data_IF_569526911457
#
_entry.id   IF_569526911457
#
_cell.length_a   1.000
_cell.length_b   1.000
_cell.length_c   1.000
_cell.angle_alpha   90.00
_cell.angle_beta   90.00
_cell.angle_gamma   90.00
#
_symmetry.space_group_name_H-M   'P 1'
#
loop_
_entity.id
_entity.type
_entity.pdbx_description
1 polymer ?
#
# COMPACT_ATOMS: atom_id res chain seq x y z
N UNK A 1 47.88 32.22 34.63
CA UNK A 1 46.43 32.16 34.68
C UNK A 1 45.35 33.74 33.57
N UNK A 2 44.88 33.06 33.55
CA UNK A 2 43.88 32.00 32.25
C UNK A 2 43.58 32.35 30.91
N UNK A 3 43.85 30.95 30.05
CA UNK A 3 43.12 29.92 29.90
C UNK A 3 41.85 30.79 28.69
N UNK A 4 41.68 30.22 27.53
CA UNK A 4 40.41 29.95 26.89
C UNK A 4 39.84 30.95 25.59
N UNK A 5 39.81 29.91 24.37
CA UNK A 5 39.39 29.39 24.13
C UNK A 5 39.27 28.82 22.52
N UNK A 6 39.52 27.45 22.08
CA UNK A 6 38.86 26.56 20.92
C UNK A 6 37.62 27.81 20.05
N UNK A 7 38.27 27.45 18.59
CA UNK A 7 37.62 27.85 17.54
C UNK A 7 36.55 26.77 17.14
N UNK A 8 35.60 26.63 17.12
CA UNK A 8 34.33 25.70 16.71
C UNK A 8 33.73 26.18 15.30
N UNK A 9 33.78 25.43 14.38
CA UNK A 9 33.55 25.14 13.21
C UNK A 9 31.78 25.31 13.18
N UNK A 10 31.44 26.26 13.22
CA UNK A 10 29.72 26.36 12.80
C UNK A 10 29.53 25.93 11.65
N UNK A 11 28.68 24.86 11.80
CA UNK A 11 28.21 24.43 9.80
C UNK A 11 27.02 25.25 9.97
N UNK A 12 26.61 26.38 9.06
CA UNK A 12 25.59 27.23 8.43
C UNK A 12 24.69 26.27 8.31
N UNK A 13 23.57 25.89 8.31
CA UNK A 13 22.37 25.13 7.90
C UNK A 13 22.08 26.50 6.82
N UNK A 14 22.09 26.31 6.12
CA UNK A 14 21.24 27.41 4.90
C UNK A 14 20.21 27.17 5.05
N UNK A 15 19.00 27.49 5.34
CA UNK A 15 17.63 27.31 4.98
C UNK A 15 17.34 28.65 4.04
N UNK A 16 17.36 28.16 2.54
CA UNK A 16 16.98 29.42 2.13
C UNK A 16 15.16 29.40 1.81
N UNK A 17 14.53 30.89 2.46
CA UNK A 17 13.01 30.76 2.39
C UNK A 17 12.78 31.83 1.20
N UNK A 18 11.89 30.83 0.71
CA UNK A 18 11.37 31.62 -0.66
C UNK A 18 10.12 32.19 -0.21
N UNK A 19 9.86 33.40 -0.29
CA UNK A 19 8.82 34.16 -0.47
C UNK A 19 7.68 34.31 -1.62
N UNK A 20 7.02 33.95 -1.66
CA UNK A 20 5.51 33.91 -2.20
C UNK A 20 4.52 34.93 -2.19
N UNK A 21 4.76 35.99 -2.63
CA UNK A 21 3.69 37.09 -2.37
C UNK A 21 2.54 36.63 -3.45
N UNK A 22 1.09 36.48 -2.32
CA UNK A 22 0.27 36.57 -3.36
C UNK A 22 -0.52 37.49 -4.39
N UNK A 23 -1.23 37.79 -4.86
CA UNK A 23 -2.14 38.66 -5.25
C UNK A 23 -2.95 39.24 -3.96
N UNK A 24 -3.13 39.08 -2.99
CA UNK A 24 -3.59 39.29 -1.60
C UNK A 24 -3.13 40.35 -0.78
N UNK A 25 -1.61 40.30 -0.98
CA UNK A 25 -0.43 40.66 -0.40
C UNK A 25 0.16 39.91 1.10
N UNK A 26 -0.65 38.36 1.06
CA UNK A 26 -0.13 37.66 2.18
C UNK A 26 1.58 37.00 1.62
N UNK A 27 2.16 37.06 2.56
CA UNK A 27 3.60 36.60 2.10
C UNK A 27 3.44 34.95 3.16
N UNK A 28 3.58 33.63 1.81
CA UNK A 28 3.87 32.31 2.33
C UNK A 28 4.58 32.18 1.95
N UNK A 29 5.64 31.69 3.17
CA UNK A 29 7.05 31.26 3.46
C UNK A 29 6.80 29.85 3.08
N UNK A 30 7.13 29.38 1.82
CA UNK A 30 7.61 28.07 1.81
C UNK A 30 8.74 27.58 2.03
N UNK A 31 8.72 26.89 3.45
CA UNK A 31 9.90 26.26 3.66
C UNK A 31 10.10 25.58 2.89
N UNK A 32 11.52 25.27 1.89
CA UNK A 32 11.87 24.70 0.72
C UNK A 32 12.12 23.04 1.94
N UNK A 33 11.30 21.94 1.95
CA UNK A 33 11.40 21.00 2.61
C UNK A 33 12.93 20.00 1.95
N UNK A 34 13.52 19.96 3.16
CA UNK A 34 14.82 18.88 2.70
C UNK A 34 14.61 17.77 1.96
N UNK A 35 15.99 17.77 1.18
CA UNK A 35 16.09 16.70 0.73
C UNK A 35 16.29 15.51 1.07
N UNK A 36 15.41 14.45 0.58
CA UNK A 36 15.95 12.56 1.11
C UNK A 36 17.56 12.99 0.57
N UNK A 37 18.23 12.16 1.86
CA UNK A 37 19.73 11.85 2.16
C UNK A 37 19.99 10.48 2.36
N UNK A 38 20.95 9.78 1.54
CA UNK A 38 21.34 8.32 2.29
C UNK A 38 22.46 8.73 3.05
N UNK A 39 22.11 8.51 4.41
CA UNK A 39 23.38 8.48 5.26
C UNK A 39 24.17 7.68 5.34
N UNK A 40 23.58 6.35 5.12
CA UNK A 40 24.35 5.20 5.22
C UNK A 40 25.02 4.69 3.78
N UNK A 41 26.67 4.87 3.95
CA UNK A 41 27.22 5.17 2.57
C UNK A 41 28.16 3.53 2.64
N UNK A 42 27.99 2.86 3.87
CA UNK A 42 28.86 1.60 4.04
C UNK A 42 28.33 0.34 3.54
N UNK A 43 27.03 0.84 3.72
CA UNK A 43 26.06 -1.06 3.52
C UNK A 43 25.21 -0.94 2.30
N UNK A 44 25.34 -2.30 1.96
CA UNK A 44 24.68 -2.49 0.37
C UNK A 44 23.43 -3.39 1.02
N UNK A 45 22.27 -3.35 0.59
CA UNK A 45 21.27 -3.65 0.96
C UNK A 45 20.59 -4.54 -0.58
N UNK A 46 20.12 -5.76 -0.68
CA UNK A 46 20.11 -6.27 -1.87
C UNK A 46 18.61 -6.07 -2.88
N UNK A 47 18.06 -4.83 -2.53
CA UNK A 47 16.87 -4.37 -2.98
C UNK A 47 17.26 -3.30 -3.79
N UNK A 48 15.83 -2.95 -4.94
CA UNK A 48 15.56 -1.65 -5.38
C UNK A 48 15.15 -0.54 -4.28
N UNK A 49 14.74 0.39 -4.14
CA UNK A 49 13.89 0.98 -2.79
C UNK A 49 13.01 1.82 -3.99
N UNK A 50 11.89 2.39 -3.70
CA UNK A 50 11.43 3.43 -4.16
C UNK A 50 10.67 4.28 -3.22
N UNK A 51 10.39 5.64 -3.20
CA UNK A 51 10.00 6.36 -2.25
C UNK A 51 9.33 7.41 -2.34
N UNK A 52 8.40 8.29 -1.81
CA UNK A 52 8.08 9.65 -1.79
C UNK A 52 8.76 10.40 -0.80
N UNK A 53 8.95 11.81 -1.61
CA UNK A 53 8.91 12.56 -0.42
C UNK A 53 8.49 13.98 -0.79
N UNK A 54 8.16 14.61 -0.55
CA UNK A 54 7.64 16.06 -1.21
C UNK A 54 6.43 16.39 -2.48
N UNK A 55 5.77 15.18 -2.18
CA UNK A 55 5.06 14.65 -3.21
C UNK A 55 5.60 13.69 -4.35
N UNK A 56 7.12 13.86 -4.54
CA UNK A 56 7.86 13.62 -5.42
C UNK A 56 7.97 12.39 -5.06
N UNK A 57 7.96 11.08 -6.61
CA UNK A 57 9.16 9.93 -6.50
C UNK A 57 10.79 10.00 -6.54
N UNK A 58 11.51 8.97 -5.34
CA UNK A 58 12.30 8.67 -5.67
C UNK A 58 12.97 7.49 -5.85
N UNK A 59 14.12 7.18 -6.22
CA UNK A 59 14.66 5.90 -6.57
C UNK A 59 15.94 5.46 -5.59
N UNK A 60 16.60 4.48 -5.17
CA UNK A 60 17.90 4.44 -5.19
C UNK A 60 17.78 2.81 -5.36
N UNK A 61 19.12 2.44 -5.76
CA UNK A 61 19.89 1.11 -5.70
C UNK A 61 20.34 0.98 -4.77
N UNK A 62 19.84 0.34 -3.50
CA UNK A 62 20.27 -0.74 -2.37
C UNK A 62 21.73 -1.12 -2.39
N UNK A 63 21.56 -1.89 -3.83
CA UNK A 63 22.57 -2.75 -3.92
C UNK A 63 24.34 -2.19 -4.08
N UNK A 64 24.40 -0.98 -4.30
CA UNK A 64 25.37 0.14 -4.28
C UNK A 64 25.44 0.68 -3.00
N UNK A 65 26.25 0.25 -2.33
CA UNK A 65 26.22 0.42 -0.65
C UNK A 65 26.26 2.59 -0.64
N UNK A 66 26.81 3.48 -1.83
CA UNK A 66 26.73 4.50 -1.37
C UNK A 66 26.18 4.91 -3.14
N UNK A 67 24.78 4.15 -3.44
CA UNK A 67 24.00 4.39 -4.42
C UNK A 67 22.85 5.57 -4.39
N UNK A 68 23.24 6.63 -5.36
CA UNK A 68 22.64 7.83 -5.27
C UNK A 68 20.98 7.91 -4.83
N UNK A 69 20.37 8.65 -4.50
CA UNK A 69 18.99 9.03 -4.53
C UNK A 69 18.50 9.89 -6.04
N UNK A 70 18.05 9.22 -6.47
CA UNK A 70 17.66 10.09 -7.35
C UNK A 70 16.29 10.51 -7.55
N UNK A 71 15.98 11.83 -7.97
CA UNK A 71 14.47 12.47 -8.18
C UNK A 71 14.24 12.43 -9.52
N UNK A 72 12.90 11.48 -9.18
CA UNK A 72 12.00 11.03 -10.88
C UNK A 72 11.27 11.90 -11.64
N UNK A 73 10.48 12.69 -10.73
CA UNK A 73 9.29 13.27 -10.60
C UNK A 73 9.77 15.07 -10.29
N UNK A 74 9.37 16.12 -11.03
CA UNK A 74 9.94 17.30 -10.56
C UNK A 74 8.64 18.71 -10.59
N UNK A 75 7.51 17.92 -10.58
CA UNK A 75 6.01 18.23 -10.67
C UNK A 75 4.75 17.31 -10.81
N UNK A 76 4.20 17.60 -10.13
CA UNK A 76 2.96 17.17 -9.48
C UNK A 76 3.03 16.13 -8.34
N UNK A 77 2.01 15.81 -8.54
CA UNK A 77 2.16 14.45 -6.87
C UNK A 77 2.02 12.96 -7.85
N UNK A 78 2.95 12.46 -7.10
CA UNK A 78 3.28 10.93 -7.40
C UNK A 78 3.04 9.94 -6.28
N UNK A 79 2.25 9.33 -6.95
CA UNK A 79 1.41 7.94 -5.96
C UNK A 79 2.60 7.00 -6.44
N UNK A 80 2.85 6.09 -5.12
CA UNK A 80 3.52 4.36 -5.56
C UNK A 80 2.14 3.43 -5.82
N UNK A 81 2.50 2.52 -6.76
CA UNK A 81 1.65 1.20 -7.14
C UNK A 81 2.34 0.06 -6.32
N UNK A 82 3.86 -0.16 -7.48
CA UNK A 82 4.71 -1.33 -6.63
C UNK A 82 5.77 -1.58 -7.74
N UNK A 83 6.53 -2.46 -7.78
CA UNK A 83 7.07 -3.13 -8.73
C UNK A 83 6.54 -4.26 -9.63
N UNK A 84 7.02 -4.07 -11.18
CA UNK A 84 7.27 -5.11 -11.81
C UNK A 84 7.88 -6.38 -11.36
N UNK A 85 7.24 -7.97 -11.85
CA UNK A 85 7.48 -8.77 -11.04
C UNK A 85 8.75 -9.32 -11.45
N UNK A 86 9.75 -8.80 -12.64
CA UNK A 86 10.83 -8.85 -12.61
C UNK A 86 12.30 -7.87 -12.33
N UNK A 87 11.20 -6.64 -11.00
CA UNK A 87 11.73 -5.77 -11.10
C UNK A 87 12.35 -4.86 -11.92
N UNK A 88 12.22 -4.73 -13.08
CA UNK A 88 12.94 -3.43 -13.81
C UNK A 88 12.40 -2.64 -13.73
N UNK A 89 10.64 -2.34 -13.75
CA UNK A 89 9.94 -1.22 -13.97
C UNK A 89 8.93 -1.17 -12.46
N UNK A 90 9.62 0.37 -11.96
CA UNK A 90 8.00 0.91 -11.27
C UNK A 90 7.16 1.43 -11.65
N UNK A 91 5.78 0.53 -11.33
CA UNK A 91 4.65 1.56 -11.42
C UNK A 91 4.46 2.90 -10.65
N UNK A 92 3.42 3.59 -11.00
CA UNK A 92 3.13 4.63 -10.49
C UNK A 92 2.09 5.68 -11.11
N UNK A 93 1.58 6.78 -10.45
CA UNK A 93 0.35 7.08 -11.16
C UNK A 93 0.66 9.07 -10.68
N UNK A 94 1.02 9.24 -11.32
CA UNK A 94 1.09 11.06 -11.29
C UNK A 94 -0.03 11.76 -12.05
N UNK A 95 -0.44 12.80 -10.57
CA UNK A 95 -1.33 13.49 -10.53
C UNK A 95 -0.75 15.29 -11.19
N UNK A 96 -1.53 15.61 -12.05
CA UNK A 96 -1.41 17.33 -12.66
C UNK A 96 -1.19 18.65 -11.18
N UNK A 97 -2.27 17.77 -10.28
CA UNK A 97 -2.09 18.90 -9.37
C UNK A 97 -0.76 18.10 -8.10
N UNK A 98 -0.98 18.75 -6.71
CA UNK A 98 -0.14 18.52 -5.74
C UNK A 98 -1.35 17.71 -4.75
N UNK A 99 -2.35 16.97 -5.08
CA UNK A 99 -2.77 15.73 -4.21
C UNK A 99 -3.47 14.98 -5.93
N UNK A 100 -3.93 13.96 -4.88
CA UNK A 100 -4.43 12.56 -5.84
C UNK A 100 -6.10 12.92 -5.76
N UNK A 101 -6.82 13.61 -4.76
CA UNK A 101 -8.00 14.18 -4.89
C UNK A 101 -8.95 14.80 -5.74
N UNK A 102 -7.94 15.72 -6.02
CA UNK A 102 -8.76 17.09 -7.01
C UNK A 102 -8.31 17.01 -8.44
N UNK A 103 -7.49 16.07 -8.68
CA UNK A 103 -6.61 16.49 -9.94
C UNK A 103 -6.72 14.38 -11.03
N UNK A 104 -7.02 14.46 -12.30
CA UNK A 104 -6.25 13.30 -12.59
C UNK A 104 -5.39 13.14 -12.71
N UNK A 105 -5.31 10.91 -12.60
CA UNK A 105 -3.89 10.50 -12.39
C UNK A 105 -3.78 10.08 -13.70
N UNK A 106 -3.00 9.54 -13.96
CA UNK A 106 -2.34 9.00 -15.34
C UNK A 106 -0.75 8.10 -14.84
N UNK A 107 -1.09 6.95 -15.86
CA UNK A 107 -0.48 5.71 -15.37
C UNK A 107 1.04 5.88 -16.13
N UNK A 108 2.11 5.66 -15.37
CA UNK A 108 3.78 5.68 -15.31
C UNK A 108 4.41 4.25 -15.21
N UNK A 109 5.46 4.35 -15.96
CA UNK A 109 6.59 3.47 -15.51
C UNK A 109 7.51 4.20 -15.74
N UNK A 110 8.83 3.36 -14.62
CA UNK A 110 10.08 3.91 -14.67
C UNK A 110 11.19 2.91 -14.62
N UNK A 111 11.99 3.07 -14.95
CA UNK A 111 13.41 1.68 -15.37
C UNK A 111 13.74 1.69 -13.86
N UNK A 112 14.04 0.49 -13.16
CA UNK A 112 14.55 0.51 -11.74
C UNK A 112 15.77 1.59 -11.41
N UNK A 113 16.75 1.67 -12.35
CA UNK A 113 17.90 2.57 -12.49
C UNK A 113 17.43 4.12 -12.64
N UNK A 114 16.52 4.26 -12.92
CA UNK A 114 15.64 5.38 -13.06
C UNK A 114 16.14 6.23 -14.52
N UNK A 115 16.63 5.68 -15.80
CA UNK A 115 17.02 6.16 -16.88
C UNK A 115 16.06 6.19 -17.81
N UNK A 116 14.91 5.65 -17.93
CA UNK A 116 13.71 6.15 -18.36
C UNK A 116 12.18 5.83 -17.64
N UNK A 117 12.09 7.17 -18.43
CA UNK A 117 10.08 7.18 -17.59
C UNK A 117 9.10 7.36 -18.82
N UNK A 118 8.41 6.96 -18.65
CA UNK A 118 7.42 6.60 -20.15
C UNK A 118 5.80 6.41 -19.43
N UNK A 119 4.96 7.40 -20.23
CA UNK A 119 3.59 7.55 -19.54
C UNK A 119 3.04 6.48 -20.59
N UNK A 120 2.61 5.15 -19.87
CA UNK A 120 1.51 4.38 -20.07
C UNK A 120 0.33 4.33 -20.92
N UNK A 121 -0.63 5.53 -20.93
CA UNK A 121 -1.58 5.94 -21.17
C UNK A 121 -1.92 7.31 -21.38
N UNK A 122 -2.20 8.08 -21.89
CA UNK A 122 -2.48 9.54 -22.47
C UNK A 122 -3.88 9.79 -21.76
N UNK A 123 -4.70 9.10 -21.01
CA UNK A 123 -6.28 8.90 -20.87
C UNK A 123 -6.34 8.72 -19.24
N UNK A 124 -6.68 9.50 -18.00
CA UNK A 124 -7.07 9.52 -17.15
C UNK A 124 -7.27 8.38 -16.32
N UNK A 125 -6.58 7.51 -15.75
CA UNK A 125 -7.15 6.57 -14.73
C UNK A 125 -8.26 6.94 -13.79
N UNK A 126 -9.29 5.99 -13.06
CA UNK A 126 -9.78 6.04 -11.92
C UNK A 126 -10.03 5.01 -10.94
N UNK A 127 -9.26 4.11 -11.67
CA UNK A 127 -8.51 3.04 -10.56
C UNK A 127 -7.43 2.85 -10.18
N UNK A 128 -6.92 1.94 -9.15
CA UNK A 128 -5.65 1.96 -9.09
C UNK A 128 -5.14 0.80 -10.13
N UNK A 129 -3.90 1.37 -11.09
CA UNK A 129 -3.58 0.14 -12.05
C UNK A 129 -2.77 -0.64 -11.01
N UNK A 130 -2.35 -1.91 -11.15
CA UNK A 130 -2.01 -3.57 -11.13
C UNK A 130 -1.19 -3.98 -12.16
N UNK A 131 0.37 -4.43 -11.45
CA UNK A 131 0.70 -5.49 -12.37
C UNK A 131 0.09 -6.90 -12.32
N UNK A 132 0.49 -7.25 -13.59
CA UNK A 132 0.32 -9.02 -13.31
C UNK A 132 1.28 -9.65 -12.58
N UNK A 133 0.84 -10.73 -11.49
CA UNK A 133 1.81 -11.36 -10.54
C UNK A 133 3.19 -11.67 -11.52
N UNK A 134 2.84 -12.32 -12.67
CA UNK A 134 4.06 -13.05 -13.48
C UNK A 134 4.79 -12.69 -14.27
N UNK A 135 4.00 -11.87 -15.27
CA UNK A 135 4.74 -10.93 -16.44
C UNK A 135 4.51 -9.26 -16.19
N UNK A 136 5.64 -9.08 -17.44
CA UNK A 136 5.68 -7.04 -17.26
C UNK A 136 4.10 -6.74 -17.70
N UNK A 137 2.79 -7.26 -17.51
CA UNK A 137 1.46 -6.39 -17.87
C UNK A 137 0.97 -5.88 -16.77
N UNK A 138 0.40 -4.63 -16.94
CA UNK A 138 -0.71 -3.84 -16.49
C UNK A 138 -1.86 -3.82 -17.01
N UNK A 139 -2.68 -3.93 -15.40
CA UNK A 139 -4.12 -3.43 -16.21
C UNK A 139 -4.95 -2.58 -15.23
N UNK A 140 -5.27 -1.68 -15.79
CA UNK A 140 -6.13 -0.43 -15.28
C UNK A 140 -7.35 0.19 -16.16
N UNK A 141 -7.95 1.14 -15.34
CA UNK A 141 -9.21 1.44 -16.10
C UNK A 141 -9.52 2.69 -16.42
N UNK A 142 -9.96 3.21 -17.56
CA UNK A 142 -10.04 4.69 -18.14
C UNK A 142 -11.02 5.22 -18.45
N UNK A 143 -11.69 5.67 -18.63
CA UNK A 143 -12.88 6.56 -19.46
C UNK A 143 -12.70 7.12 -21.11
N UNK A 144 -14.01 6.19 -21.63
CA UNK A 144 -13.59 6.61 -22.85
C UNK A 144 -14.84 8.06 -23.43
N UNK A 145 -15.63 7.80 -22.27
CA UNK A 145 -17.31 8.75 -22.44
C UNK A 145 -17.15 9.74 -21.67
N UNK A 146 -17.94 10.60 -22.12
CA UNK A 146 -18.31 11.85 -21.11
C UNK A 146 -18.90 11.22 -19.38
N UNK A 147 -18.63 13.08 -19.12
CA UNK A 147 -18.70 12.31 -17.68
C UNK A 147 -20.52 12.37 -17.51
N UNK A 148 -21.35 12.75 -18.39
CA UNK A 148 -22.69 12.08 -17.91
C UNK A 148 -23.21 10.65 -19.27
N UNK A 149 -22.35 10.06 -19.50
CA UNK A 149 -22.45 9.45 -20.46
C UNK A 149 -21.18 7.82 -20.34
N UNK A 150 -20.22 7.71 -19.40
CA UNK A 150 -19.30 6.95 -19.24
C UNK A 150 -19.17 6.11 -19.86
N UNK A 151 -18.30 5.68 -20.49
CA UNK A 151 -18.06 4.40 -21.14
C UNK A 151 -16.50 3.65 -20.60
N UNK A 152 -16.70 3.35 -19.53
CA UNK A 152 -15.41 2.61 -18.79
C UNK A 152 -14.54 1.37 -19.58
N UNK A 153 -13.36 1.42 -19.49
CA UNK A 153 -12.51 0.34 -20.12
C UNK A 153 -11.78 -0.31 -18.94
N UNK A 154 -11.52 -1.31 -19.03
CA UNK A 154 -10.66 -2.38 -19.04
C UNK A 154 -9.28 -2.31 -20.03
N UNK A 155 -8.17 -2.06 -19.70
CA UNK A 155 -6.98 -1.65 -20.74
C UNK A 155 -5.99 -2.55 -19.85
N UNK A 156 -5.53 -3.89 -20.49
CA UNK A 156 -4.21 -4.40 -20.51
C UNK A 156 -2.71 -3.71 -21.35
N UNK A 157 -2.18 -4.02 -21.02
CA UNK A 157 -0.78 -3.50 -21.90
C UNK A 157 0.89 -4.28 -21.02
N UNK A 158 1.65 -4.59 -22.26
CA UNK A 158 2.62 -5.27 -22.29
C UNK A 158 3.43 -4.10 -21.91
N UNK A 159 4.62 -4.38 -21.47
CA UNK A 159 5.90 -3.17 -20.81
C UNK A 159 7.05 -4.43 -21.69
N UNK A 160 7.59 -3.58 -22.58
CA UNK A 160 8.84 -4.35 -22.97
C UNK A 160 10.22 -3.92 -22.58
N UNK A 161 11.37 -4.51 -22.31
CA UNK A 161 12.33 -4.22 -22.17
C UNK A 161 12.84 -2.76 -22.19
N UNK A 162 12.70 -2.39 -23.02
CA UNK A 162 13.14 -1.13 -23.83
C UNK A 162 12.21 -0.06 -23.34
N UNK A 163 11.21 0.03 -22.63
CA UNK A 163 10.17 0.56 -22.50
C UNK A 163 8.70 0.88 -23.46
N UNK A 164 8.74 -0.09 -24.45
CA UNK A 164 7.71 0.23 -25.35
C UNK A 164 6.66 -0.35 -24.69
N UNK A 165 5.44 -0.24 -24.85
CA UNK A 165 3.83 -0.31 -24.32
C UNK A 165 2.91 -0.91 -25.36
N UNK A 166 2.76 -1.63 -25.12
CA UNK A 166 2.16 -2.81 -26.40
C UNK A 166 0.52 -2.96 -25.83
N UNK A 167 -0.82 -2.82 -26.37
CA UNK A 167 -1.88 -2.78 -26.24
C UNK A 167 -2.24 -4.62 -26.36
N UNK A 168 -2.44 -5.17 -25.53
CA UNK A 168 -2.82 -6.87 -25.58
C UNK A 168 -4.07 -6.70 -25.24
N UNK A 169 -5.00 -6.10 -24.32
CA UNK A 169 -6.28 -6.02 -24.30
C UNK A 169 -7.04 -4.47 -24.13
N UNK A 170 -8.20 -4.83 -24.70
CA UNK A 170 -9.56 -2.93 -24.28
C UNK A 170 -10.75 -4.18 -24.11
N UNK A 171 -11.04 -4.36 -22.96
CA UNK A 171 -12.29 -4.75 -22.85
C UNK A 171 -13.71 -3.55 -21.68
N UNK A 172 -14.66 -3.60 -22.09
CA UNK A 172 -15.63 -2.74 -20.78
C UNK A 172 -15.31 -3.15 -19.63
N UNK A 173 -14.92 -2.39 -18.39
CA UNK A 173 -14.94 -2.32 -17.15
C UNK A 173 -16.48 -1.76 -16.49
N UNK A 174 -17.02 -3.24 -16.30
CA UNK A 174 -18.31 -3.48 -16.32
C UNK A 174 -18.41 -3.60 -14.48
N UNK A 175 -17.30 -3.89 -13.64
CA UNK A 175 -17.18 -4.21 -12.37
C UNK A 175 -16.72 -2.97 -11.38
N UNK A 176 -16.72 -3.44 -10.17
CA UNK A 176 -16.31 -2.07 -9.47
C UNK A 176 -14.80 -2.36 -8.82
N UNK A 177 -14.49 -3.60 -9.07
CA UNK A 177 -12.89 -4.22 -8.58
C UNK A 177 -13.01 -5.44 -9.07
N UNK A 178 -11.47 -5.29 -9.57
CA UNK A 178 -10.63 -6.72 -10.13
C UNK A 178 -9.21 -6.53 -9.46
N UNK A 179 -8.90 -8.08 -9.72
CA UNK A 179 -7.67 -8.69 -8.99
C UNK A 179 -7.23 -9.83 -10.11
N UNK A 180 -5.89 -9.66 -10.33
CA UNK A 180 -5.46 -10.48 -11.05
C UNK A 180 -5.35 -12.03 -10.67
N UNK A 181 -5.73 -12.85 -11.25
CA UNK A 181 -5.61 -14.35 -10.78
C UNK A 181 -3.90 -14.43 -10.42
N UNK A 182 -3.43 -15.63 -9.60
CA UNK A 182 -2.02 -15.82 -9.41
C UNK A 182 -1.20 -16.32 -10.88
N UNK A 183 -2.32 -17.12 -11.45
CA UNK A 183 -1.69 -17.38 -13.10
C UNK A 183 -1.14 -16.04 -13.92
N UNK A 184 -2.02 -14.70 -13.66
CA UNK A 184 -1.30 -14.04 -14.42
C UNK A 184 -1.99 -13.85 -15.93
N UNK A 185 -2.94 -14.45 -15.99
CA UNK A 185 -3.69 -14.97 -17.44
C UNK A 185 -4.77 -14.75 -17.13
N UNK A 186 -5.79 -14.39 -15.83
CA UNK A 186 -6.98 -14.49 -15.78
C UNK A 186 -7.20 -13.00 -15.28
N UNK A 187 -7.96 -12.66 -14.53
CA UNK A 187 -8.56 -11.74 -13.63
C UNK A 187 -9.96 -12.04 -12.91
N UNK A 188 -10.18 -11.92 -11.77
CA UNK A 188 -11.49 -12.17 -11.32
C UNK A 188 -11.84 -10.44 -10.72
N UNK A 189 -12.95 -10.50 -11.64
CA UNK A 189 -13.86 -9.33 -11.14
C UNK A 189 -15.11 -9.17 -10.04
N UNK A 190 -15.39 -7.86 -9.65
CA UNK A 190 -16.20 -7.98 -9.20
C UNK A 190 -17.37 -7.20 -9.47
N UNK A 191 -18.79 -8.07 -10.08
CA UNK A 191 -20.12 -7.09 -10.46
C UNK A 191 -20.74 -6.27 -9.17
N UNK A 192 -21.23 -5.42 -9.18
CA UNK A 192 -22.03 -4.84 -8.35
C UNK A 192 -23.08 -5.94 -8.71
N UNK A 193 -23.80 -5.45 -7.61
CA UNK A 193 -25.31 -5.77 -7.21
C UNK A 193 -26.06 -4.52 -7.58
N UNK A 194 -27.63 -5.32 -8.34
CA UNK A 194 -28.79 -5.16 -9.23
C UNK A 194 -29.47 -5.34 -8.53
N UNK A 195 -30.93 -4.27 -8.97
CA UNK A 195 -32.48 -4.56 -8.50
C UNK A 195 -32.39 -6.33 -8.52
N UNK A 196 -32.51 -7.09 -9.20
CA UNK A 196 -32.67 -8.32 -9.89
C UNK A 196 -31.22 -9.13 -9.73
N UNK A 197 -30.24 -8.91 -9.80
CA UNK A 197 -29.04 -9.41 -9.54
C UNK A 197 -28.41 -9.89 -8.43
N UNK A 198 -27.55 -10.38 -7.85
CA UNK A 198 -27.24 -10.61 -6.66
C UNK A 198 -25.41 -9.73 -6.71
N UNK A 199 -24.57 -9.25 -6.06
CA UNK A 199 -23.25 -8.45 -6.22
C UNK A 199 -22.55 -10.62 -6.44
N UNK A 200 -21.56 -10.35 -7.42
CA UNK A 200 -21.02 -11.54 -8.61
C UNK A 200 -19.36 -11.62 -8.27
N UNK A 201 -19.24 -12.14 -7.99
CA UNK A 201 -17.32 -12.52 -8.62
C UNK A 201 -17.50 -13.12 -10.05
N UNK A 202 -16.78 -12.76 -10.93
CA UNK A 202 -16.00 -13.53 -12.40
C UNK A 202 -15.05 -13.73 -12.77
N UNK A 203 -14.83 -14.59 -13.23
CA UNK A 203 -13.41 -15.08 -13.47
C UNK A 203 -13.26 -15.17 -14.79
N UNK A 204 -12.22 -14.07 -15.69
CA UNK A 204 -12.37 -13.87 -16.96
C UNK A 204 -11.11 -13.53 -17.15
N UNK A 205 -10.71 -13.96 -18.27
CA UNK A 205 -9.91 -13.64 -19.19
C UNK A 205 -9.57 -12.45 -19.40
N UNK A 206 -8.39 -11.98 -20.33
CA UNK A 206 -7.84 -10.70 -20.73
C UNK A 206 -8.53 -10.25 -21.22
N UNK A 207 -8.71 -10.96 -22.29
CA UNK A 207 -9.89 -10.79 -23.55
C UNK A 207 -11.16 -10.15 -23.48
N UNK A 208 -11.98 -10.76 -21.57
CA UNK A 208 -12.68 -10.37 -21.35
C UNK A 208 -13.89 -11.45 -21.28
N UNK A 209 -13.67 -12.59 -21.95
CA UNK A 209 -14.52 -13.71 -22.10
C UNK A 209 -14.34 -13.92 -20.46
N UNK A 210 -15.66 -14.78 -20.46
CA UNK A 210 -16.19 -15.20 -18.68
C UNK A 210 -15.45 -16.62 -18.85
N UNK A 211 -15.14 -17.49 -17.94
CA UNK A 211 -14.78 -17.87 -17.59
C UNK A 211 -15.84 -19.45 -16.75
N UNK A 212 -16.19 -18.41 -15.04
CA UNK A 212 -16.53 -18.39 -14.23
C UNK A 212 -17.41 -17.25 -13.82
N UNK A 213 -18.45 -17.75 -12.62
CA UNK A 213 -19.33 -16.82 -12.20
C UNK A 213 -19.83 -16.78 -10.82
N UNK A 214 -19.76 -16.40 -9.69
CA UNK A 214 -19.82 -16.67 -8.33
C UNK A 214 -21.33 -15.96 -8.06
N UNK A 215 -21.84 -16.46 -7.74
CA UNK A 215 -23.23 -15.20 -6.98
C UNK A 215 -22.85 -15.55 -5.11
N UNK A 216 -22.33 -14.28 -4.77
CA UNK A 216 -21.29 -14.19 -3.50
C UNK A 216 -22.68 -13.70 -2.61
N UNK A 217 -23.55 -13.23 -2.81
CA UNK A 217 -24.80 -12.69 -2.05
C UNK A 217 -26.18 -13.19 -2.11
N UNK A 218 -27.43 -13.16 -1.41
CA UNK A 218 -28.25 -12.78 -1.92
C UNK A 218 -28.83 -11.66 -2.48
N UNK A 219 -29.98 -11.72 -3.16
CA UNK A 219 -30.38 -10.57 -4.09
C UNK A 219 -30.37 -9.40 -3.35
N UNK A 220 -30.31 -8.02 -3.28
CA UNK A 220 -29.97 -6.48 -2.57
C UNK A 220 -31.50 -6.48 -2.37
N UNK A 221 -31.74 -5.81 -1.35
CA UNK A 221 -33.08 -5.05 -0.81
C UNK A 221 -33.11 -3.98 -1.17
N UNK A 222 -33.07 -4.17 -2.65
CA UNK A 222 -33.08 -1.98 -3.80
C UNK A 222 -33.82 -0.91 -2.49
N UNK A 223 -34.80 -1.31 -2.41
CA UNK A 223 -35.69 -0.60 -1.84
C UNK A 223 -36.10 -0.53 -0.49
N UNK A 224 -34.78 -0.80 0.27
CA UNK A 224 -34.63 -0.33 1.72
C UNK A 224 -33.19 0.73 1.69
N UNK A 225 -33.10 1.09 0.16
CA UNK A 225 -32.24 2.01 -0.11
C UNK A 225 -30.35 1.79 0.11
N UNK A 226 -30.38 1.33 1.17
CA UNK A 226 -28.74 0.86 1.43
C UNK A 226 -28.52 -0.55 1.40
N UNK A 227 -27.39 -1.05 0.64
CA UNK A 227 -27.61 -2.20 0.46
C UNK A 227 -26.30 -2.78 0.31
N UNK A 228 -25.85 -3.65 0.64
CA UNK A 228 -24.48 -4.50 -0.26
C UNK A 228 -24.36 -4.49 -1.65
N UNK A 229 -23.49 -4.06 -1.70
CA UNK A 229 -23.05 -3.42 -3.33
C UNK A 229 -22.60 -3.96 -4.23
N UNK A 230 -21.16 -4.43 -4.01
CA UNK A 230 -19.85 -4.90 -4.01
C UNK A 230 -18.62 -5.98 -3.34
N UNK A 231 -18.05 -6.77 -3.52
CA UNK A 231 -16.79 -7.40 -3.44
C UNK A 231 -16.13 -6.23 -3.73
N UNK A 232 -15.29 -5.79 -2.83
CA UNK A 232 -13.30 -4.72 -3.07
C UNK A 232 -12.70 -5.00 -2.12
N UNK A 233 -11.61 -4.12 -2.77
CA UNK A 233 -10.19 -4.96 -2.30
C UNK A 233 -9.81 -6.70 -2.34
N UNK A 234 -10.28 -6.85 -2.96
CA UNK A 234 -10.06 -8.73 -4.21
C UNK A 234 -8.69 -8.83 -3.16
N UNK A 235 -8.83 -9.92 -2.42
CA UNK A 235 -7.52 -10.83 -2.26
C UNK A 235 -7.33 -12.33 -2.40
N UNK A 236 -6.53 -12.75 -3.77
CA UNK A 236 -6.64 -14.32 -4.04
C UNK A 236 -5.54 -14.67 -3.42
N UNK A 237 -5.95 -15.81 -2.57
CA UNK A 237 -4.74 -16.45 -1.98
C UNK A 237 -3.24 -17.36 -3.13
N UNK A 238 -2.73 -17.14 -2.57
CA UNK A 238 -1.07 -17.70 -3.40
C UNK A 238 -1.87 -19.06 -4.59
N UNK A 239 -1.91 -20.14 -4.05
CA UNK A 239 -2.92 -21.16 -4.58
C UNK A 239 -4.15 -20.89 -5.57
N UNK A 240 -4.60 -19.36 -5.50
CA UNK A 240 -5.77 -19.10 -6.99
C UNK A 240 -6.74 -19.99 -6.29
N UNK A 241 -7.11 -20.42 -5.34
CA UNK A 241 -8.23 -21.15 -4.50
C UNK A 241 -9.41 -20.56 -4.28
N UNK A 242 -8.97 -19.33 -3.46
CA UNK A 242 -10.11 -18.59 -2.78
C UNK A 242 -9.74 -16.94 -2.59
N UNK A 243 -10.56 -15.90 -2.03
CA UNK A 243 -10.26 -14.48 -2.46
C UNK A 243 -11.26 -14.17 -1.09
N UNK A 244 -10.17 -12.73 -0.49
CA UNK A 244 -11.19 -12.47 0.88
C UNK A 244 -11.08 -10.84 0.09
N UNK A 245 -11.94 -10.49 0.78
CA UNK A 245 -12.61 -9.18 0.15
C UNK A 245 -13.45 -8.33 0.86
N UNK A 246 -13.78 -7.35 1.34
CA UNK A 246 -14.28 -6.47 1.81
C UNK A 246 -16.03 -6.18 1.32
N UNK A 247 -17.09 -5.96 1.70
CA UNK A 247 -18.35 -5.77 1.32
C UNK A 247 -18.50 -4.57 1.45
N UNK A 248 -18.49 -3.81 0.27
CA UNK A 248 -18.78 -2.85 -0.16
C UNK A 248 -20.47 -2.25 -0.03
N UNK A 249 -20.83 -1.18 0.54
CA UNK A 249 -22.46 -1.07 0.60
C UNK A 249 -22.43 0.45 -0.51
N UNK A 250 -23.40 0.42 -0.95
CA UNK A 250 -23.78 1.50 -2.03
C UNK A 250 -24.16 3.04 -1.48
N UNK A 251 -23.52 2.98 -0.13
CA UNK A 251 -23.30 4.28 0.66
C UNK A 251 -21.37 4.38 1.07
N UNK A 252 -20.73 5.74 0.23
CA UNK A 252 -19.55 5.72 0.80
C UNK A 252 -19.06 5.78 2.43
N UNK A 253 -19.88 6.59 2.77
CA UNK A 253 -19.38 7.38 4.49
C UNK A 253 -19.52 6.12 4.73
N UNK A 254 -20.99 5.37 4.64
CA UNK A 254 -21.31 4.34 5.85
C UNK A 254 -19.98 2.98 5.81
N UNK A 255 -19.60 2.88 4.56
CA UNK A 255 -18.63 1.84 3.60
C UNK A 255 -16.90 2.40 4.53
N UNK A 256 -16.65 3.75 4.93
CA UNK A 256 -15.81 4.79 5.44
C UNK A 256 -15.85 3.67 7.48
N UNK A 257 -16.65 3.16 7.73
CA UNK A 257 -17.34 3.05 9.33
C UNK A 257 -16.48 2.29 9.42
N UNK A 258 -16.28 1.13 8.50
CA UNK A 258 -16.25 -0.32 8.55
C UNK A 258 -16.89 -1.23 8.15
N UNK A 259 -16.49 -2.35 7.02
CA UNK A 259 -17.43 -3.34 6.45
C UNK A 259 -17.36 -4.72 6.82
N UNK A 260 -18.24 -5.32 6.26
CA UNK A 260 -17.73 -7.19 6.50
C UNK A 260 -16.37 -7.46 5.81
N UNK A 261 -15.62 -7.95 6.60
CA UNK A 261 -14.52 -9.27 5.70
C UNK A 261 -15.42 -10.66 5.13
N UNK A 262 -15.10 -11.01 4.08
CA UNK A 262 -15.68 -12.45 3.81
C UNK A 262 -14.53 -12.83 3.11
N UNK A 263 -14.80 -14.50 3.31
CA UNK A 263 -13.80 -15.02 2.31
C UNK A 263 -14.46 -16.29 1.53
N UNK A 264 -14.20 -16.60 0.27
CA UNK A 264 -14.82 -16.95 -0.61
C UNK A 264 -13.19 -18.40 -1.24
N UNK A 265 -14.20 -19.60 -1.16
CA UNK A 265 -13.55 -20.47 -1.84
C UNK A 265 -14.27 -20.66 -3.40
N UNK A 266 -13.32 -20.82 -4.34
CA UNK A 266 -13.40 -20.15 -5.39
C UNK A 266 -13.73 -21.93 -6.42
N UNK A 267 -13.35 -23.19 -5.55
CA UNK A 267 -13.34 -24.66 -6.07
C UNK A 267 -14.67 -25.00 -5.34
N UNK A 268 -15.87 -24.28 -4.47
CA UNK A 268 -17.04 -24.62 -4.03
C UNK A 268 -17.58 -23.51 -4.36
N UNK A 269 -18.26 -23.82 -5.57
CA UNK A 269 -18.96 -22.47 -5.73
C UNK A 269 -20.58 -21.97 -5.04
N UNK A 270 -20.79 -23.82 -4.84
CA UNK A 270 -22.36 -23.76 -3.87
C UNK A 270 -22.78 -23.42 -2.72
N UNK A 271 -21.24 -23.02 -2.13
CA UNK A 271 -20.63 -22.45 -0.38
C UNK A 271 -20.98 -21.10 -0.21
N UNK A 272 -22.03 -20.98 0.26
CA UNK A 272 -21.75 -19.35 0.54
C UNK A 272 -20.62 -18.58 0.92
N UNK A 273 -20.66 -17.38 0.69
CA UNK A 273 -19.00 -16.79 1.91
C UNK A 273 -19.04 -16.87 2.99
N UNK A 274 -18.00 -16.88 3.71
CA UNK A 274 -17.39 -16.92 5.37
C UNK A 274 -17.14 -15.68 5.99
N UNK A 275 -18.19 -14.83 6.83
CA UNK A 275 -18.08 -13.75 7.14
C UNK A 275 -16.77 -14.35 7.91
N UNK A 276 -15.93 -13.42 8.37
CA UNK A 276 -14.70 -12.89 9.21
C UNK A 276 -14.70 -12.28 10.31
N UNK A 277 -15.10 -10.80 9.88
CA UNK A 277 -15.23 -9.90 10.96
C UNK A 277 -15.71 -8.85 10.09
N UNK A 278 -15.22 -7.72 10.49
CA UNK A 278 -15.51 -5.88 10.10
C UNK A 278 -14.17 -5.61 9.86
N UNK A 279 -14.14 -4.82 8.87
CA UNK A 279 -12.39 -3.53 8.75
C UNK A 279 -13.27 -2.90 7.86
N UNK A 280 -12.06 -1.68 8.05
CA UNK A 280 -11.65 -0.83 7.11
C UNK A 280 -11.07 -1.39 5.36
N UNK A 281 -11.58 -0.35 4.86
CA UNK A 281 -11.58 -1.54 3.03
C UNK A 281 -10.21 -1.09 2.39
N UNK A 282 -9.12 -1.50 3.38
CA UNK A 282 -7.38 -1.09 2.84
C UNK A 282 -7.31 -2.93 2.47
N UNK A 283 -7.09 -3.20 1.30
CA UNK A 283 -6.64 -4.43 0.79
C UNK A 283 -5.57 -4.95 1.29
N UNK A 284 -4.69 -3.46 1.71
CA UNK A 284 -2.74 -4.12 2.25
C UNK A 284 -2.90 -4.47 3.97
N UNK A 285 -4.50 -4.29 4.18
CA UNK A 285 -4.74 -5.40 5.40
C UNK A 285 -5.24 -6.70 5.58
N UNK A 286 -5.28 -7.17 4.44
CA UNK A 286 -5.23 -8.31 4.06
C UNK A 286 -4.54 -9.25 3.35
N UNK A 287 -3.48 -10.00 4.46
CA UNK A 287 -2.50 -11.04 3.74
C UNK A 287 -2.57 -12.17 4.43
N UNK A 288 -2.19 -12.90 2.62
CA UNK A 288 -2.53 -14.88 2.88
C UNK A 288 -0.88 -14.90 3.49
N UNK A 289 -1.00 -16.10 4.06
CA UNK A 289 0.61 -16.82 4.24
C UNK A 289 1.23 -17.10 2.87
N UNK A 290 2.16 -17.56 2.51
CA UNK A 290 2.29 -17.95 1.34
C UNK A 290 1.90 -18.61 0.93
N UNK A 291 1.90 -20.42 1.57
CA UNK A 291 1.42 -21.36 1.15
C UNK A 291 -0.66 -21.50 1.14
N UNK A 292 -0.36 -19.95 1.21
CA UNK A 292 -2.64 -20.19 1.69
C UNK A 292 -3.12 -20.61 2.39
N UNK A 293 -2.36 -20.95 3.80
CA UNK A 293 -3.33 -21.81 4.59
C UNK A 293 -4.18 -20.84 5.65
N UNK A 294 -3.41 -19.45 6.03
CA UNK A 294 -4.15 -18.60 6.68
C UNK A 294 -4.26 -17.30 6.13
N UNK A 295 -5.46 -16.79 6.70
CA UNK A 295 -5.32 -15.39 5.95
C UNK A 295 -5.00 -14.58 7.55
N UNK A 296 -4.00 -13.47 7.44
CA UNK A 296 -3.81 -12.43 8.35
C UNK A 296 -5.00 -11.23 8.08
N UNK A 297 -5.71 -10.57 8.91
CA UNK A 297 -6.52 -9.22 8.37
C UNK A 297 -6.62 -8.59 9.71
N UNK A 298 -6.96 -6.96 9.77
CA UNK A 298 -7.39 -6.29 10.76
C UNK A 298 -8.75 -6.13 10.36
N UNK A 299 -8.95 -6.30 11.66
CA UNK A 299 -10.35 -6.27 12.33
C UNK A 299 -10.73 -4.88 12.84
N UNK A 300 -12.09 -4.25 12.90
CA UNK A 300 -12.03 -3.23 13.34
C UNK A 300 -13.28 -2.00 12.82
N UNK A 301 -14.01 -1.89 13.67
CA UNK A 301 -14.94 -0.41 13.03
C UNK A 301 -14.22 0.48 13.56
N UNK A 302 -15.06 2.16 13.10
CA UNK A 302 -14.56 3.21 13.44
C UNK A 302 -13.25 3.91 12.21
N UNK A 303 -14.15 4.61 11.81
CA UNK A 303 -13.08 5.12 10.64
C UNK A 303 -11.44 6.05 10.79
N UNK A 304 -11.17 5.85 12.37
CA UNK A 304 -10.02 5.89 12.92
C UNK A 304 -9.07 4.95 12.82
N UNK A 305 -7.81 4.94 12.28
CA UNK A 305 -7.02 3.95 11.95
C UNK A 305 -5.94 3.11 13.59
N UNK A 306 -5.98 4.65 14.08
CA UNK A 306 -5.27 4.28 15.24
C UNK A 306 -6.07 3.78 16.66
N UNK A 307 -6.62 3.58 16.70
CA UNK A 307 -7.65 2.74 17.30
C UNK A 307 -8.62 1.50 17.09
N UNK A 308 -9.09 0.66 17.79
CA UNK A 308 -9.41 -0.03 17.55
C UNK A 308 -9.42 -1.33 16.11
N UNK A 309 -8.33 -0.99 15.98
CA UNK A 309 -7.81 -2.27 14.91
C UNK A 309 -7.21 -3.48 15.78
N UNK A 310 -7.79 -4.80 15.37
CA UNK A 310 -7.06 -5.47 16.30
C UNK A 310 -6.49 -6.59 14.59
N UNK A 311 -5.72 -7.34 15.16
CA UNK A 311 -5.14 -8.48 14.14
C UNK A 311 -5.91 -9.88 14.56
N UNK A 312 -6.48 -10.25 13.50
CA UNK A 312 -6.92 -11.63 13.70
C UNK A 312 -6.27 -12.86 12.25
N UNK A 313 -6.38 -14.08 13.12
CA UNK A 313 -6.35 -15.32 11.89
C UNK A 313 -7.66 -15.62 11.38
N UNK A 314 -7.43 -16.09 10.33
CA UNK A 314 -8.20 -16.62 9.56
C UNK A 314 -7.95 -18.31 9.50
N UNK A 315 -7.96 -19.34 9.77
CA UNK A 315 -7.87 -20.86 8.43
C UNK A 315 -8.87 -21.16 7.18
N UNK A 316 -7.91 -21.60 6.71
CA UNK A 316 -9.65 -22.42 5.82
C UNK A 316 -10.65 -22.80 5.68
N UNK A 317 -10.90 -23.04 6.91
CA UNK A 317 -12.37 -23.90 7.74
C UNK A 317 -13.17 -22.21 7.70
N UNK A 318 -12.61 -20.86 7.66
CA UNK A 318 -12.97 -19.66 8.17
C UNK A 318 -13.00 -19.47 10.07
N UNK A 319 -12.37 -20.35 10.58
CA UNK A 319 -11.94 -20.28 12.12
C UNK A 319 -11.30 -19.13 12.43
N UNK A 320 -11.98 -18.36 12.73
CA UNK A 320 -11.16 -17.19 13.00
C UNK A 320 -10.58 -16.88 14.82
N UNK A 321 -9.33 -16.75 14.60
CA UNK A 321 -8.61 -16.42 16.13
C UNK A 321 -8.39 -14.97 16.36
N UNK A 322 -8.42 -14.25 17.73
CA UNK A 322 -7.65 -12.99 17.70
C UNK A 322 -6.32 -13.29 18.30
N UNK A 323 -5.39 -12.52 17.75
CA UNK A 323 -4.12 -12.24 17.72
C UNK A 323 -3.55 -11.13 18.68
N UNK A 324 -4.32 -9.84 18.32
CA UNK A 324 -4.06 -8.64 19.54
C UNK A 324 -4.86 -9.11 20.75
N UNK A 325 -3.97 -8.58 21.88
CA UNK A 325 -3.95 -8.50 23.14
C UNK A 325 -5.22 -8.13 23.89
N UNK A 326 -6.20 -6.84 22.84
CA UNK A 326 -7.16 -6.53 23.25
C UNK A 326 -7.33 -5.13 22.74
N UNK A 327 -8.57 -4.03 23.01
CA UNK A 327 -8.47 -3.20 22.08
C UNK A 327 -7.43 -2.01 22.80
N UNK A 328 -6.49 -2.54 23.80
CA UNK A 328 -5.62 -1.25 23.98
C UNK A 328 -4.64 -1.28 23.44
N UNK A 329 -3.92 -1.79 22.43
CA UNK A 329 -3.53 -1.97 21.23
C UNK A 329 -3.90 -1.65 19.93
N UNK A 330 -3.31 -1.26 18.71
CA UNK A 330 -3.63 -1.00 17.33
C UNK A 330 -2.75 -1.70 16.86
N UNK A 331 -3.93 -2.57 15.63
CA UNK A 331 -2.58 -3.18 15.08
C UNK A 331 -2.78 -3.28 13.69
N UNK A 332 -1.24 -2.94 12.86
CA UNK A 332 -2.38 -2.54 11.19
C UNK A 332 -0.70 -3.62 10.19
N UNK A 333 -0.54 -3.03 9.10
CA UNK A 333 0.30 -3.62 8.19
C UNK A 333 0.67 -5.42 8.26
N UNK A 334 -0.28 -6.02 8.39
CA UNK A 334 -0.21 -7.47 8.57
C UNK A 334 0.74 -7.67 7.20
N UNK A 335 2.25 -8.00 7.37
CA UNK A 335 2.94 -9.30 6.46
C UNK A 335 3.41 -10.47 6.72
N UNK A 336 3.60 -11.57 5.90
CA UNK A 336 4.08 -12.61 5.87
C UNK A 336 5.92 -12.63 5.68
N UNK A 337 6.36 -13.02 6.42
CA UNK A 337 8.15 -13.60 6.05
C UNK A 337 7.70 -15.04 4.80
N UNK A 338 8.44 -14.00 3.56
CA UNK A 338 8.03 -14.98 2.42
C UNK A 338 8.56 -16.85 2.75
N UNK A 339 9.64 -16.97 3.10
CA UNK A 339 10.37 -17.89 3.50
C UNK A 339 9.42 -18.80 4.59
N UNK A 340 9.28 -20.14 4.58
CA UNK A 340 9.35 -20.84 5.70
C UNK A 340 10.29 -21.06 6.93
N UNK A 341 9.67 -20.57 8.50
CA UNK A 341 8.51 -21.07 8.82
C UNK A 341 7.20 -20.25 8.45
N UNK A 342 7.62 -19.26 7.40
CA UNK A 342 5.73 -18.46 7.30
C UNK A 342 5.84 -17.43 8.77
N UNK A 343 6.64 -17.01 9.48
CA UNK A 343 6.21 -15.77 10.28
C UNK A 343 5.85 -14.50 10.02
N UNK A 344 5.29 -14.23 10.78
CA UNK A 344 3.82 -12.69 10.80
C UNK A 344 4.94 -11.99 11.41
N UNK A 345 4.50 -10.57 10.73
CA UNK A 345 4.91 -9.21 10.66
C UNK A 345 3.70 -8.45 10.77
N UNK A 346 4.24 -7.13 11.80
CA UNK A 346 2.39 -6.66 11.87
C UNK A 346 3.52 -5.34 12.61
N UNK A 347 2.52 -4.12 12.49
CA UNK A 347 2.61 -3.16 13.45
C UNK A 347 1.59 -2.68 14.73
N UNK A 348 2.62 -2.86 15.70
CA UNK A 348 1.60 -2.71 16.97
C UNK A 348 2.08 -1.17 17.73
N UNK A 349 0.91 -0.94 18.16
CA UNK A 349 1.04 0.76 19.30
C UNK A 349 0.12 0.59 20.19
N UNK A 350 0.28 1.90 20.84
CA UNK A 350 -1.02 1.97 22.29
C UNK A 350 -2.43 2.71 21.46
N UNK A 351 -3.31 2.41 21.78
CA UNK A 351 -4.33 2.72 21.07
C UNK A 351 -4.63 3.99 21.01
N UNK A 352 -4.64 5.25 20.39
CA UNK A 352 -4.27 6.20 20.26
C UNK A 352 -5.03 7.11 19.69
N UNK A 353 -6.13 7.93 20.75
CA UNK A 353 -7.33 8.62 20.08
C UNK A 353 -6.94 9.88 19.15
N UNK A 354 -7.80 10.09 18.34
CA UNK A 354 -7.34 10.65 16.80
C UNK A 354 -7.38 12.38 17.33
N UNK A 355 -6.09 12.74 17.02
CA UNK A 355 -5.39 14.13 17.21
C UNK A 355 -4.48 14.44 16.24
N UNK A 356 -4.49 15.11 15.54
CA UNK A 356 -3.53 15.73 14.43
C UNK A 356 -2.70 17.06 14.98
N UNK A 357 -1.39 16.58 14.76
CA UNK A 357 -0.56 17.50 14.91
C UNK A 357 0.63 17.48 14.23
N UNK A 358 1.16 17.99 13.18
CA UNK A 358 2.68 17.52 12.52
C UNK A 358 3.63 17.83 13.10
N UNK A 359 3.65 18.09 14.31
CA UNK A 359 5.10 18.08 14.97
C UNK A 359 4.90 16.06 16.00
N UNK A 360 3.86 15.54 15.60
CA UNK A 360 3.98 14.07 16.68
C UNK A 360 3.45 13.24 15.17
N UNK A 361 3.96 12.20 15.72
CA UNK A 361 3.60 10.49 15.68
C UNK A 361 1.87 10.61 15.48
N UNK A 362 1.17 10.02 15.00
CA UNK A 362 -0.42 9.44 14.99
C UNK A 362 -0.73 8.65 16.74
N UNK A 363 0.74 7.40 16.39
CA UNK A 363 0.93 6.29 17.45
C UNK A 363 1.99 6.48 17.98
N UNK A 364 2.39 6.99 19.01
CA UNK A 364 3.55 6.51 19.67
C UNK A 364 3.98 5.76 20.20
N UNK A 365 5.67 5.72 20.07
CA UNK A 365 5.77 3.96 20.35
C UNK A 365 5.39 2.80 19.54
N UNK A 366 4.89 3.15 18.01
CA UNK A 366 4.47 2.02 17.61
C UNK A 366 5.67 1.60 16.89
N UNK A 367 6.04 0.23 17.23
CA UNK A 367 7.31 -0.66 16.48
C UNK A 367 6.40 -1.70 15.27
N UNK A 368 7.18 -2.34 15.04
CA UNK A 368 6.86 -3.78 14.57
C UNK A 368 7.59 -4.57 15.25
N UNK A 369 6.20 -5.85 15.07
CA UNK A 369 6.31 -7.02 16.15
C UNK A 369 6.23 -8.33 14.88
N UNK A 370 6.87 -9.29 15.78
CA UNK A 370 7.12 -10.89 14.65
C UNK A 370 6.21 -11.67 15.80
N UNK A 371 5.12 -12.55 15.08
CA UNK A 371 4.94 -13.40 15.42
C UNK A 371 5.20 -14.85 14.78
N UNK A 372 5.36 -16.00 15.67
CA UNK A 372 6.29 -17.10 15.36
C UNK A 372 4.94 -18.28 15.03
N UNK A 373 4.94 -19.21 14.64
CA UNK A 373 4.01 -20.61 14.08
C UNK A 373 3.31 -20.74 15.17
N UNK A 374 4.33 -21.23 16.01
CA UNK A 374 3.35 -21.45 17.86
C UNK A 374 2.65 -20.66 18.71
N UNK A 375 2.83 -19.30 17.71
CA UNK A 375 2.23 -18.23 18.45
C UNK A 375 2.90 -17.21 19.37
N UNK A 376 4.03 -17.52 19.39
CA UNK A 376 4.72 -16.69 20.25
C UNK A 376 5.23 -14.66 19.53
N UNK A 377 4.71 -13.90 20.27
CA UNK A 377 5.30 -12.94 19.89
C UNK A 377 6.79 -12.23 20.25
N UNK A 378 6.87 -11.36 19.47
CA UNK A 378 7.98 -10.50 20.15
C UNK A 378 8.21 -9.39 19.10
N UNK A 379 8.62 -7.99 20.17
CA UNK A 379 8.69 -6.87 19.19
C UNK A 379 10.35 -6.60 18.61
N UNK A 380 9.81 -6.80 17.55
CA UNK A 380 11.27 -6.62 16.46
C UNK A 380 11.89 -5.07 16.53
N UNK A 381 11.06 -3.71 15.94
CA UNK A 381 12.04 -2.85 16.05
C UNK A 381 11.81 -1.41 17.55
N UNK A 382 12.39 -1.53 17.70
CA UNK A 382 12.21 -0.28 19.35
C UNK A 382 12.87 1.32 18.50
N UNK A 383 12.07 2.06 18.85
CA UNK A 383 12.14 3.26 18.19
C UNK A 383 12.13 4.09 19.70
N UNK A 384 12.54 5.61 19.44
CA UNK A 384 12.12 6.63 20.57
C UNK A 384 10.75 6.59 20.92
N UNK A 385 10.54 7.25 22.11
CA UNK A 385 8.78 7.22 22.65
C UNK A 385 8.01 8.06 21.69
N UNK A 386 8.80 9.08 20.85
CA UNK A 386 8.11 9.96 19.69
C UNK A 386 7.95 9.21 18.37
N UNK A 387 8.30 8.45 18.24
CA UNK A 387 8.56 7.42 17.21
C UNK A 387 7.53 6.37 16.71
N UNK A 388 7.47 6.23 15.17
CA UNK A 388 6.29 5.20 15.10
C UNK A 388 6.99 4.74 13.58
N UNK A 389 7.14 2.99 13.92
CA UNK A 389 7.74 2.34 12.45
C UNK A 389 5.98 1.55 11.95
N UNK A 390 6.32 1.60 10.37
CA UNK A 390 5.63 1.54 9.52
C UNK A 390 5.92 0.96 8.59
N UNK A 391 5.11 0.24 7.32
CA UNK A 391 5.24 -0.96 6.46
C UNK A 391 6.68 -1.40 6.45
N UNK A 392 6.74 -3.07 6.96
CA UNK A 392 7.68 -4.32 7.32
C UNK A 392 7.67 -4.66 6.19
N UNK A 393 8.72 -4.16 5.84
CA UNK A 393 9.55 -5.08 4.69
C UNK A 393 10.49 -6.28 4.18
N UNK A 394 9.99 -7.21 4.81
CA UNK A 394 10.81 -8.27 4.94
C UNK A 394 11.77 -9.03 4.21
N UNK A 395 12.86 -8.84 3.52
CA UNK A 395 13.57 -9.87 3.17
C UNK A 395 13.31 -11.04 2.62
N UNK A 396 13.48 -11.86 1.57
CA UNK A 396 12.46 -13.07 1.28
C UNK A 396 13.55 -14.59 1.84
N UNK A 397 14.63 -13.78 2.75
CA UNK A 397 15.22 -14.91 3.16
C UNK A 397 15.00 -14.86 4.75
N UNK A 398 14.10 -13.87 4.90
CA UNK A 398 13.49 -13.65 6.40
C UNK A 398 14.81 -13.12 7.65
N UNK A 399 15.70 -12.61 7.15
CA UNK A 399 17.06 -12.19 7.69
C UNK A 399 17.54 -10.30 8.09
N UNK A 400 16.92 -10.32 7.17
CA UNK A 400 16.55 -8.53 7.30
C UNK A 400 15.39 -7.76 6.82
N UNK A 401 15.12 -6.30 7.58
CA UNK A 401 13.84 -5.77 7.26
C UNK A 401 14.34 -4.34 7.29
N UNK A 402 13.45 -3.75 5.87
CA UNK A 402 13.54 -2.39 5.93
C UNK A 402 12.10 -1.97 5.93
N UNK A 403 12.20 -0.26 7.10
CA UNK A 403 10.50 -0.30 7.37
C UNK A 403 11.12 1.18 7.83
N UNK A 404 10.03 1.79 7.46
CA UNK A 404 9.82 3.39 7.54
C UNK A 404 10.02 3.50 9.09
N UNK A 405 10.69 4.78 9.82
CA UNK A 405 10.41 5.20 11.39
C UNK A 405 9.96 6.38 10.88
N UNK A 406 9.05 6.89 11.54
CA UNK A 406 8.26 8.43 11.47
C UNK A 406 9.01 8.83 12.62
N UNK A 407 8.82 10.45 12.81
CA UNK A 407 9.47 11.20 13.59
C UNK A 407 8.56 12.28 14.20
N UNK A 408 7.85 12.77 13.15
CA UNK A 408 6.50 13.72 13.28
C UNK A 408 5.56 12.58 11.95
N UNK A 409 4.37 13.70 11.92
CA UNK A 409 3.11 13.26 10.98
C UNK A 409 3.74 12.42 9.86
N UNK A 410 4.31 13.68 9.00
CA UNK A 410 4.53 13.48 7.66
C UNK A 410 5.82 13.25 7.44
N UNK A 411 6.86 12.98 8.30
CA UNK A 411 8.17 13.01 8.06
C UNK A 411 8.96 11.56 8.88
N UNK A 412 9.59 10.89 8.31
CA UNK A 412 10.55 10.19 8.74
C UNK A 412 12.34 9.23 7.88
N UNK A 413 12.57 8.22 8.31
CA UNK A 413 13.72 7.87 8.22
C UNK A 413 13.18 6.49 7.43
N UNK A 414 13.99 5.71 6.25
CA UNK A 414 13.87 4.19 5.92
C UNK A 414 15.12 3.96 6.61
N UNK A 415 14.91 2.80 7.56
CA UNK A 415 15.70 2.20 8.31
C UNK A 415 15.99 0.34 7.48
N UNK A 416 17.28 0.20 7.69
CA UNK A 416 17.35 -1.47 7.80
C UNK A 416 17.36 -2.20 9.21
N UNK A 417 17.33 -3.24 9.13
CA UNK A 417 17.64 -4.37 10.59
C UNK A 417 17.78 -5.33 10.50
N UNK A 418 18.58 -6.26 10.80
CA UNK A 418 18.13 -7.58 11.06
C UNK A 418 17.02 -8.26 11.68
N UNK A 419 16.69 -9.66 11.71
CA UNK A 419 15.52 -10.01 12.16
C UNK A 419 16.28 -11.32 13.17
N UNK A 420 15.65 -12.13 14.15
CA UNK A 420 16.18 -12.82 14.75
C UNK A 420 17.33 -12.14 15.75
N UNK A 421 18.43 -12.94 15.39
CA UNK A 421 19.99 -12.68 15.97
C UNK A 421 20.64 -11.83 15.58
N UNK A 422 20.58 -10.68 14.55
CA UNK A 422 20.88 -9.47 14.16
C UNK A 422 19.96 -8.22 14.60
N UNK A 423 19.20 -8.70 14.96
CA UNK A 423 17.91 -7.45 15.59
C UNK A 423 18.72 -6.54 16.13
N UNK A 424 19.80 -5.99 16.73
CA UNK A 424 20.45 -5.15 17.15
C UNK A 424 21.15 -4.25 16.17
N UNK A 425 21.66 -5.05 15.09
CA UNK A 425 21.83 -4.40 13.77
C UNK A 425 20.97 -3.17 13.15
N UNK A 426 20.62 -2.29 13.89
CA UNK A 426 19.42 -1.86 12.83
C UNK A 426 20.65 -0.05 12.61
N UNK A 427 20.11 0.37 11.21
CA UNK A 427 20.69 1.51 10.38
C UNK A 427 19.67 1.98 9.77
N UNK A 428 20.00 3.56 9.90
CA UNK A 428 19.64 4.10 9.09
C UNK A 428 19.91 4.91 7.98
N UNK A 429 19.09 4.22 7.11
CA UNK A 429 19.61 4.14 5.43
C UNK A 429 19.32 5.27 5.09
N UNK A 430 18.10 5.81 5.09
CA UNK A 430 17.60 7.43 3.95
C UNK A 430 16.59 8.62 5.05
N UNK A 431 17.31 9.60 5.19
CA UNK A 431 16.64 10.36 5.82
C UNK A 431 15.88 11.30 5.15
N UNK A 432 14.59 12.09 5.67
CA UNK A 432 13.88 13.09 5.00
C UNK A 432 13.18 12.86 4.35
N UNK A 433 12.68 11.22 4.66
CA UNK A 433 11.18 11.26 3.49
C UNK A 433 9.99 11.96 4.32
N UNK A 434 9.33 12.46 3.14
CA UNK A 434 7.66 12.18 3.68
C UNK A 434 6.99 12.06 3.00
N UNK A 435 5.62 12.01 3.70
CA UNK A 435 4.77 11.67 3.03
C UNK A 435 2.91 11.77 3.60
N UNK A 436 1.57 11.29 3.27
CA UNK A 436 0.77 11.45 3.24
C UNK A 436 0.34 10.95 4.77
N UNK A 437 -0.38 11.36 6.29
CA UNK A 437 -0.73 10.59 6.83
C UNK A 437 -1.82 9.82 6.48
N UNK A 438 -2.44 9.72 4.83
CA UNK A 438 -3.92 8.91 4.78
C UNK A 438 -4.99 9.35 5.48
N UNK A 439 -6.17 8.97 4.77
CA UNK A 439 -7.28 9.43 5.85
C UNK A 439 -7.73 8.56 6.83
N UNK A 440 -7.70 9.51 8.16
CA UNK A 440 -7.74 8.84 9.36
C UNK A 440 -6.63 8.17 10.10
N UNK A 441 -5.30 8.53 9.82
CA UNK A 441 -4.00 8.52 9.64
C UNK A 441 -3.98 6.85 9.51
N UNK A 442 -4.44 6.18 8.33
CA UNK A 442 -3.95 4.83 7.80
C UNK A 442 -2.84 4.74 7.49
N UNK A 443 -2.10 5.75 6.85
CA UNK A 443 -0.72 6.05 6.19
C UNK A 443 -0.65 5.11 4.77
N UNK A 444 -2.00 4.92 3.89
CA UNK A 444 -2.26 4.68 2.92
C UNK A 444 -2.47 5.96 1.77
N UNK A 445 -1.65 5.19 0.45
CA UNK A 445 -0.78 4.46 0.32
C UNK A 445 0.53 4.91 0.75
N UNK A 446 1.37 3.24 1.09
CA UNK A 446 2.67 3.22 1.44
C UNK A 446 3.54 4.36 0.54
N UNK A 447 4.21 4.70 1.90
CA UNK A 447 5.22 5.94 0.98
C UNK A 447 6.55 5.52 0.54
N UNK A 448 6.66 4.20 0.79
CA UNK A 448 7.77 2.75 0.51
C UNK A 448 7.49 1.97 -0.19
N UNK A 449 8.26 1.54 -1.43
CA UNK A 449 8.02 0.13 -1.99
C UNK A 449 8.75 -0.53 -2.42
N UNK A 450 9.52 -1.63 -1.60
CA UNK A 450 10.76 -2.84 -1.86
C UNK A 450 10.80 -3.96 -2.60
N UNK A 451 11.97 -3.51 -3.86
CA UNK A 451 11.80 -4.92 -4.31
C UNK A 451 13.17 -5.56 -4.02
N UNK A 452 13.09 -7.06 -3.54
CA UNK A 452 14.65 -7.62 -2.71
C UNK A 452 14.84 -8.35 -4.03
N UNK A 453 16.06 -8.71 -4.01
CA UNK A 453 16.68 -9.53 -5.20
C UNK A 453 16.82 -10.79 -4.99
#
# INVERSE_FOLDING_TARGET
MPVIGKWGKLISLFILLVVLVTANGEAKVAAQSQQPERVNKEISVPAKIAFTSNQHLFLVDGREASGKIKQITKDGYAQIVGWSPDGKWLLFVKYKGNDNYSTPGYVWIVRADGSKTVQVDERAVFEMPKWSPKANKLAYTVNMGSNEAPSPLLIVKEIHEQGEVALQSSTKADFADFVWMPNGENMLVSLPAEKNKPMTLTLRTLAGKTLAAYPIAELPKVEEGIYPWAATGLKVSPDGKAVAYFVRYNSGSLSADGVPIQWFDLTQPAKKPIHLGTGLAYPDWLAWTPNSDQLAFVDGTDRIATTNKQLKLADRAGKVKTVSPGPVVVDTYPVWIPKAPYTLLFTRGLATAYSYDPKKVMVPEQGIWRRSTDGAEQQVTKGEANTADYYPAPSPNGKQLLFLRLDRAEHGSLFIQGIGEDADKQVELIKDITGDIGYYANYLPPWVSVYWE
#
